data_IF_564648496566
#
_entry.id   IF_564648496566
#
_cell.length_a   1.000
_cell.length_b   1.000
_cell.length_c   1.000
_cell.angle_alpha   90.00
_cell.angle_beta   90.00
_cell.angle_gamma   90.00
#
_symmetry.space_group_name_H-M   'P 1'
#
loop_
_entity.id
_entity.type
_entity.pdbx_description
1 polymer ?
#
# COMPACT_ATOMS: atom_id res chain seq x y z
N UNK A 1 18.91 13.23 5.67
CA UNK A 1 18.55 11.60 6.15
C UNK A 1 20.02 10.96 6.30
N UNK A 2 19.99 10.75 7.56
CA UNK A 2 20.85 9.87 8.13
C UNK A 2 21.34 8.03 7.62
N UNK A 3 21.97 7.96 6.91
CA UNK A 3 21.91 6.49 6.08
C UNK A 3 20.91 5.31 6.70
N UNK A 4 20.64 5.46 7.79
CA UNK A 4 19.88 4.58 8.99
C UNK A 4 18.63 3.82 8.46
N UNK A 5 18.10 4.95 7.67
CA UNK A 5 16.49 4.47 7.50
C UNK A 5 16.29 3.48 5.98
N UNK A 6 17.49 3.63 5.15
CA UNK A 6 17.18 2.85 4.31
C UNK A 6 17.53 1.12 4.45
N UNK A 7 18.06 0.53 4.80
CA UNK A 7 18.17 -0.77 5.62
C UNK A 7 17.03 -1.41 5.97
N UNK A 8 16.00 0.00 6.74
CA UNK A 8 14.32 -1.04 7.44
C UNK A 8 13.52 -1.00 5.97
N UNK A 9 13.95 -0.19 5.83
CA UNK A 9 12.54 -0.25 4.28
C UNK A 9 13.20 -1.21 3.16
N UNK A 10 14.28 -1.39 2.80
CA UNK A 10 14.71 -2.46 1.86
C UNK A 10 14.35 -3.95 2.63
N UNK A 11 14.20 -4.04 3.80
CA UNK A 11 14.03 -4.87 5.26
C UNK A 11 12.93 -5.20 4.88
N UNK A 12 12.00 -4.47 4.90
CA UNK A 12 10.29 -4.33 5.09
C UNK A 12 9.86 -4.95 3.37
N UNK A 13 10.34 -4.95 2.37
CA UNK A 13 10.03 -5.64 1.06
C UNK A 13 10.39 -6.89 0.95
N UNK A 14 10.78 -7.34 1.85
CA UNK A 14 11.25 -9.04 2.33
C UNK A 14 10.07 -9.43 2.66
N UNK A 15 9.24 -8.41 3.33
CA UNK A 15 8.15 -8.96 4.30
C UNK A 15 6.87 -9.46 3.43
N UNK A 16 6.50 -9.32 2.75
CA UNK A 16 5.29 -9.71 0.95
C UNK A 16 5.99 -10.47 0.31
N UNK A 17 7.46 -10.67 0.40
CA UNK A 17 7.95 -12.20 -0.65
C UNK A 17 8.08 -13.29 0.77
N UNK A 18 8.13 -13.22 1.84
CA UNK A 18 8.29 -14.20 2.53
C UNK A 18 6.74 -14.31 2.79
N UNK A 19 5.83 -14.12 2.80
CA UNK A 19 4.60 -14.14 2.72
C UNK A 19 4.19 -14.91 1.09
N UNK A 20 4.01 -14.23 0.28
CA UNK A 20 4.28 -14.99 -1.13
C UNK A 20 4.87 -16.28 -0.75
N UNK A 21 6.20 -16.81 -0.65
CA UNK A 21 6.86 -17.53 -0.29
C UNK A 21 5.94 -19.03 0.61
N UNK A 22 6.02 -18.38 1.66
CA UNK A 22 4.88 -19.42 2.49
C UNK A 22 3.82 -19.48 2.05
N UNK A 23 3.03 -18.88 1.38
CA UNK A 23 1.59 -19.44 0.58
C UNK A 23 1.86 -20.44 -0.64
N UNK A 24 3.19 -19.89 -1.32
CA UNK A 24 3.68 -20.67 -2.76
C UNK A 24 4.15 -21.77 -2.49
N UNK A 25 4.82 -22.50 -1.21
CA UNK A 25 5.09 -23.10 -0.78
C UNK A 25 4.27 -24.49 -0.09
N UNK A 26 3.20 -23.95 0.34
CA UNK A 26 1.94 -25.20 0.73
C UNK A 26 1.50 -25.54 -0.78
N UNK A 27 1.54 -24.89 -1.77
CA UNK A 27 0.70 -25.18 -3.01
C UNK A 27 1.33 -26.59 -3.83
N UNK A 28 0.07 -27.39 -4.23
CA UNK A 28 0.54 -28.63 -5.23
C UNK A 28 1.31 -28.45 -6.39
N UNK A 29 2.40 -28.82 -6.75
CA UNK A 29 3.64 -28.88 -7.23
C UNK A 29 3.15 -28.34 -9.34
N UNK A 30 1.79 -29.13 -9.12
CA UNK A 30 1.45 -29.23 -10.67
C UNK A 30 0.82 -27.51 -10.73
N UNK A 31 0.34 -26.90 -9.77
CA UNK A 31 -0.23 -25.28 -9.32
C UNK A 31 0.71 -24.59 -9.18
N UNK A 32 2.03 -24.98 -8.64
CA UNK A 32 3.19 -23.88 -8.26
C UNK A 32 3.28 -22.81 -9.40
N UNK A 33 3.07 -23.07 -10.69
CA UNK A 33 3.26 -22.22 -11.71
C UNK A 33 1.97 -21.23 -11.64
N UNK A 34 0.62 -21.70 -11.45
CA UNK A 34 -0.16 -20.74 -11.39
C UNK A 34 -0.32 -19.93 -10.03
N UNK A 35 0.10 -20.32 -8.94
CA UNK A 35 0.34 -19.61 -7.68
C UNK A 35 1.77 -18.54 -7.77
N UNK A 36 3.01 -18.81 -8.43
CA UNK A 36 3.55 -17.97 -8.56
C UNK A 36 2.87 -16.83 -9.52
N UNK A 37 2.44 -16.90 -10.94
CA UNK A 37 2.23 -15.92 -11.52
C UNK A 37 1.08 -15.16 -10.66
N UNK A 38 -0.13 -15.63 -9.99
CA UNK A 38 -0.79 -14.76 -9.18
C UNK A 38 0.06 -14.56 -8.32
N UNK A 39 0.63 -14.78 -7.15
CA UNK A 39 1.85 -13.67 -6.16
C UNK A 39 2.35 -12.50 -7.19
N UNK A 40 2.73 -12.61 -8.18
CA UNK A 40 3.45 -11.32 -8.69
C UNK A 40 2.06 -10.45 -9.16
N UNK A 41 1.09 -11.00 -10.05
CA UNK A 41 0.19 -10.28 -9.84
C UNK A 41 -0.35 -9.63 -9.01
N UNK A 42 -0.59 -10.08 -7.38
CA UNK A 42 -1.02 -9.44 -6.45
C UNK A 42 -0.26 -8.26 -6.07
N UNK A 43 1.12 -8.28 -6.34
CA UNK A 43 2.27 -7.60 -6.16
C UNK A 43 1.81 -6.26 -6.73
N UNK A 44 1.70 -6.14 -8.55
CA UNK A 44 1.64 -5.76 -8.95
C UNK A 44 0.36 -4.91 -9.11
N UNK A 45 -0.79 -5.36 -8.56
CA UNK A 45 -1.59 -5.04 -8.18
C UNK A 45 -1.67 -4.03 -6.76
N UNK A 46 -1.07 -4.31 -6.03
CA UNK A 46 -1.03 -3.84 -4.50
C UNK A 46 -0.36 -2.18 -5.16
N UNK A 47 1.18 -2.52 -5.89
CA UNK A 47 1.55 -1.01 -6.57
C UNK A 47 0.67 -0.17 -6.95
N UNK A 48 -0.19 -0.65 -8.31
CA UNK A 48 -0.77 0.12 -9.03
C UNK A 48 -1.79 0.90 -8.13
N UNK A 49 -2.55 -0.03 -6.95
CA UNK A 49 -4.09 0.68 -6.49
C UNK A 49 -3.46 1.77 -5.23
N UNK A 50 -2.51 1.15 -4.91
CA UNK A 50 -2.07 1.96 -3.70
C UNK A 50 -1.04 3.26 -4.25
N UNK A 51 -0.77 3.60 -5.35
CA UNK A 51 -0.02 4.44 -5.74
C UNK A 51 -1.29 5.15 -6.38
N UNK A 52 -2.37 4.50 -7.00
CA UNK A 52 -3.29 5.25 -7.73
C UNK A 52 -3.97 5.96 -6.92
N UNK A 53 -4.05 6.08 -6.16
CA UNK A 53 -5.56 6.00 -4.98
C UNK A 53 -5.13 5.79 -3.52
N UNK A 54 -4.88 4.79 -3.25
CA UNK A 54 -4.31 4.55 -1.72
C UNK A 54 -3.96 4.85 -0.81
N UNK A 55 -2.92 5.43 -1.73
CA UNK A 55 -1.84 6.59 -0.89
C UNK A 55 -2.48 7.89 -0.25
N UNK A 56 -3.20 8.20 -1.30
CA UNK A 56 -3.90 9.68 -1.15
C UNK A 56 -4.78 9.55 -0.34
N UNK A 57 -5.41 8.23 -0.36
CA UNK A 57 -6.76 8.46 1.01
C UNK A 57 -5.59 7.57 2.61
N UNK A 58 -4.90 7.01 2.35
CA UNK A 58 -4.20 6.79 3.61
C UNK A 58 -3.30 8.08 4.19
N UNK A 59 -2.55 8.58 3.45
CA UNK A 59 -2.18 9.51 4.24
C UNK A 59 -1.71 10.81 3.18
N UNK A 60 -2.84 11.26 2.36
CA UNK A 60 -2.80 12.64 2.14
C UNK A 60 -3.45 13.61 3.50
N UNK A 61 -3.39 13.20 4.38
CA UNK A 61 -3.28 14.10 5.27
C UNK A 61 -1.99 14.54 6.01
N UNK A 62 -0.83 14.22 5.86
CA UNK A 62 0.09 13.96 6.31
C UNK A 62 0.58 15.28 6.78
N UNK A 63 0.65 15.61 6.42
CA UNK A 63 0.95 18.03 6.50
C UNK A 63 0.30 17.73 7.92
N UNK A 64 -0.83 17.90 7.80
CA UNK A 64 -1.63 18.26 9.39
C UNK A 64 -1.21 18.03 10.14
N UNK A 65 -0.51 16.88 10.40
CA UNK A 65 0.17 15.94 11.68
C UNK A 65 1.22 16.12 11.29
N UNK A 66 2.08 16.97 10.28
CA UNK A 66 3.86 16.84 10.87
C UNK A 66 4.26 18.24 10.39
N UNK A 67 5.07 18.63 10.72
CA UNK A 67 5.90 19.85 10.04
C UNK A 67 7.33 20.18 9.72
N UNK A 68 6.99 18.48 8.67
CA UNK A 68 8.06 18.43 7.90
C UNK A 68 7.50 19.15 6.02
N UNK A 69 8.76 20.17 5.85
CA UNK A 69 8.45 21.12 4.53
C UNK A 69 7.68 20.17 3.41
N UNK A 70 8.44 19.08 3.34
CA UNK A 70 7.76 18.18 1.87
C UNK A 70 6.97 17.56 2.02
N UNK A 71 6.23 17.64 3.23
CA UNK A 71 4.14 16.87 3.30
C UNK A 71 3.52 17.84 3.36
N UNK A 72 4.00 19.38 2.88
CA UNK A 72 2.96 20.21 3.26
C UNK A 72 1.80 20.50 1.86
N UNK A 73 2.25 19.63 0.87
CA UNK A 73 1.39 19.26 -0.27
C UNK A 73 0.06 18.05 -0.07
N UNK A 74 0.27 17.64 1.21
CA UNK A 74 -0.66 16.40 1.50
C UNK A 74 -1.37 17.07 2.79
N UNK A 75 -2.20 18.33 2.76
CA UNK A 75 -3.16 18.68 3.67
C UNK A 75 -4.28 18.41 3.89
N UNK A 76 -5.49 18.27 2.90
CA UNK A 76 -6.35 18.16 2.65
C UNK A 76 -6.67 16.28 3.71
N UNK A 77 -7.40 17.03 4.71
CA UNK A 77 -7.76 15.58 5.70
C UNK A 77 -9.00 15.55 6.03
N UNK A 78 -9.96 14.85 5.54
CA UNK A 78 -11.23 14.43 6.41
C UNK A 78 -11.32 14.08 7.63
N UNK A 79 -11.55 14.79 8.73
CA UNK A 79 -11.55 13.86 9.81
C UNK A 79 -12.25 15.10 10.63
N UNK A 80 -12.21 14.80 12.28
CA UNK A 80 -12.66 15.42 13.16
C UNK A 80 -11.54 15.96 14.14
N UNK A 81 -11.63 17.45 14.32
CA UNK A 81 -10.62 18.14 14.97
C UNK A 81 -11.23 17.81 16.78
N UNK A 82 -10.25 17.28 17.24
CA UNK A 82 -10.51 17.57 19.17
C UNK A 82 -10.21 18.78 19.61
N UNK A 83 -10.99 19.50 20.17
CA UNK A 83 -10.67 20.81 21.05
C UNK A 83 -9.28 20.50 21.71
N UNK A 84 -8.62 19.42 22.09
CA UNK A 84 -7.10 19.43 22.80
C UNK A 84 -6.02 19.76 21.18
N UNK A 85 -6.70 20.04 20.19
CA UNK A 85 -5.37 20.08 18.91
C UNK A 85 -5.07 18.92 18.50
N UNK A 86 -5.76 17.79 18.64
CA UNK A 86 -5.96 16.15 18.04
C UNK A 86 -6.76 16.25 16.97
N UNK A 87 -5.92 15.86 15.56
CA UNK A 87 -6.65 15.70 14.61
C UNK A 87 -6.80 13.68 14.47
N UNK A 88 -8.34 13.66 14.19
CA UNK A 88 -8.70 12.33 13.86
C UNK A 88 -8.92 12.28 12.31
N UNK A 89 -8.20 11.68 11.62
CA UNK A 89 -8.22 11.90 10.32
C UNK A 89 -8.78 10.42 10.24
N UNK A 90 -9.93 10.81 8.87
CA UNK A 90 -10.58 9.36 8.74
C UNK A 90 -9.95 9.06 7.44
N UNK A 91 -9.82 10.02 6.03
CA UNK A 91 -9.24 10.19 4.61
C UNK A 91 -9.24 11.24 4.38
N UNK A 92 -7.53 10.89 3.67
CA UNK A 92 -6.47 12.03 2.90
C UNK A 92 -7.46 12.11 1.55
N UNK A 93 -7.19 13.29 1.10
CA UNK A 93 -7.98 13.43 -0.13
C UNK A 93 -6.62 14.56 -1.09
N UNK A 94 -5.36 14.27 -0.87
CA UNK A 94 -4.06 14.97 -1.74
C UNK A 94 -3.22 13.62 -2.00
N UNK A 95 -2.49 13.54 -3.00
CA UNK A 95 -1.45 12.90 -3.38
C UNK A 95 -2.00 11.49 -4.09
N UNK A 96 -3.06 11.98 -4.89
CA UNK A 96 -3.49 10.97 -5.85
C UNK A 96 -2.35 11.32 -6.88
N UNK A 97 -1.91 9.83 -7.58
CA UNK A 97 -0.96 9.75 -8.09
C UNK A 97 0.69 9.77 -7.72
N UNK A 98 0.67 10.35 -6.80
CA UNK A 98 2.15 11.37 -6.09
C UNK A 98 2.19 12.13 -7.24
N UNK A 99 0.93 13.02 -7.86
CA UNK A 99 1.34 14.27 -9.08
C UNK A 99 1.23 15.57 -8.02
N UNK A 100 1.59 16.70 -8.66
CA UNK A 100 1.64 17.66 -8.41
C UNK A 100 2.30 18.38 -7.19
N UNK A 101 1.66 18.86 -5.99
CA UNK A 101 2.22 19.65 -4.57
C UNK A 101 2.55 18.15 -3.65
N UNK A 102 1.69 16.92 -4.20
CA UNK A 102 2.37 15.85 -3.60
C UNK A 102 3.34 15.12 -3.64
N UNK A 103 3.62 15.46 -5.17
CA UNK A 103 4.88 14.20 -5.23
C UNK A 103 5.88 15.03 -5.16
N UNK A 104 6.52 15.08 -3.99
CA UNK A 104 8.02 15.22 -2.81
C UNK A 104 8.57 14.19 -3.00
N UNK A 105 9.78 14.40 -2.53
CA UNK A 105 11.11 13.21 -2.13
C UNK A 105 10.34 13.01 -0.96
N UNK A 106 9.82 13.66 0.22
CA UNK A 106 9.31 12.93 1.13
C UNK A 106 8.06 12.67 1.44
N UNK A 107 7.26 12.68 -0.07
CA UNK A 107 5.64 11.83 0.18
C UNK A 107 6.35 10.60 -0.55
N UNK A 108 7.12 10.33 -1.44
CA UNK A 108 7.61 9.78 -2.49
C UNK A 108 8.02 8.38 -1.51
N UNK A 109 9.25 8.73 -0.21
CA UNK A 109 9.55 7.93 0.67
C UNK A 109 9.15 7.53 1.85
N UNK A 110 7.34 8.64 1.96
CA UNK A 110 6.59 7.79 2.89
C UNK A 110 5.88 7.05 1.99
N UNK A 111 5.35 6.98 0.96
CA UNK A 111 4.68 5.69 -0.40
C UNK A 111 5.48 4.62 0.00
N UNK A 112 7.07 4.85 -0.27
CA UNK A 112 8.17 3.24 -0.30
C UNK A 112 7.78 3.00 0.93
N UNK A 113 7.84 3.75 2.12
CA UNK A 113 7.60 2.93 3.11
C UNK A 113 6.28 2.27 3.50
N UNK A 114 5.28 2.70 3.11
CA UNK A 114 4.14 1.58 3.63
C UNK A 114 3.57 0.78 2.66
N UNK A 115 4.50 0.92 1.15
CA UNK A 115 3.62 -0.23 -0.12
C UNK A 115 4.22 -1.32 0.30
N UNK A 116 5.50 -1.30 1.02
CA UNK A 116 5.08 -3.59 1.31
C UNK A 116 4.29 -3.82 2.63
N UNK A 117 3.77 -2.65 3.62
CA UNK A 117 2.74 -3.40 4.28
C UNK A 117 1.23 -3.59 3.14
N UNK A 118 1.21 -2.62 2.24
CA UNK A 118 -0.11 -2.37 1.50
C UNK A 118 -0.05 -3.94 0.19
N UNK A 119 1.27 -4.40 -0.14
CA UNK A 119 1.68 -5.70 -0.61
C UNK A 119 1.50 -6.68 0.21
N UNK A 120 1.56 -6.61 1.50
CA UNK A 120 1.08 -7.89 2.56
C UNK A 120 0.12 -7.79 2.11
N UNK A 121 -0.68 -6.88 2.54
CA UNK A 121 -2.34 -6.87 2.77
C UNK A 121 -3.27 -7.19 1.44
N UNK A 122 -2.56 -7.78 0.65
CA UNK A 122 -3.10 -7.28 -0.91
C UNK A 122 -2.90 -8.82 -1.32
N UNK A 123 -1.60 -10.09 -0.66
CA UNK A 123 -1.57 -10.87 -0.92
C UNK A 123 -2.33 -11.83 -0.51
N UNK A 124 -2.90 -11.45 0.62
CA UNK A 124 -3.60 -12.58 1.63
C UNK A 124 -4.92 -12.98 0.93
N UNK A 125 -5.61 -12.16 0.03
CA UNK A 125 -6.98 -12.39 -0.11
C UNK A 125 -6.61 -12.73 -1.68
N UNK A 126 -5.85 -12.10 -2.70
CA UNK A 126 -5.48 -12.92 -3.88
C UNK A 126 -4.98 -13.95 -4.12
N UNK A 127 -3.97 -14.53 -2.76
CA UNK A 127 -4.13 -15.85 -2.67
C UNK A 127 -4.87 -17.23 -2.13
N UNK A 128 -5.50 -16.18 -1.52
CA UNK A 128 -6.80 -17.08 -0.57
C UNK A 128 -8.10 -17.65 -1.80
N UNK A 129 -8.08 -16.98 -3.05
CA UNK A 129 -8.85 -17.18 -4.09
C UNK A 129 -8.32 -18.63 -5.34
N UNK A 130 -7.79 -19.53 -4.40
CA UNK A 130 -7.50 -20.58 -5.49
C UNK A 130 -8.07 -21.79 -5.79
N UNK A 131 -9.07 -21.04 -6.81
CA UNK A 131 -9.67 -21.76 -7.45
C UNK A 131 -9.23 -21.24 -9.54
N UNK A 132 -10.02 -22.14 -9.97
CA UNK A 132 -9.19 -21.88 -11.46
C UNK A 132 -10.64 -21.61 -11.84
N UNK A 133 -10.23 -20.48 -12.82
CA UNK A 133 -11.69 -19.67 -13.24
C UNK A 133 -11.71 -17.69 -12.67
N UNK A 134 -11.52 -17.81 -11.59
CA UNK A 134 -11.57 -16.93 -10.58
C UNK A 134 -10.41 -15.36 -10.96
N UNK A 135 -10.10 -15.51 -12.32
CA UNK A 135 -8.86 -14.60 -12.50
C UNK A 135 -9.52 -12.87 -11.97
N UNK A 136 -10.78 -12.41 -12.49
CA UNK A 136 -11.19 -11.37 -12.53
C UNK A 136 -11.71 -11.13 -10.84
N UNK A 137 -11.80 -11.76 -10.24
CA UNK A 137 -12.49 -11.80 -8.64
C UNK A 137 -10.82 -11.56 -7.72
N UNK A 138 -9.57 -12.33 -8.27
CA UNK A 138 -8.51 -11.82 -7.75
C UNK A 138 -8.06 -10.39 -8.10
N UNK A 139 -8.21 -10.09 -9.39
CA UNK A 139 -7.97 -8.76 -9.64
C UNK A 139 -8.67 -7.51 -8.75
N UNK A 140 -10.38 -7.86 -8.92
CA UNK A 140 -10.74 -6.91 -8.29
C UNK A 140 -10.30 -6.81 -6.79
N UNK A 141 -10.58 -8.16 -6.01
CA UNK A 141 -10.24 -8.41 -4.31
C UNK A 141 -8.68 -7.66 -4.35
N UNK A 142 -7.24 -7.49 -5.12
CA UNK A 142 -6.04 -6.70 -5.16
C UNK A 142 -6.37 -5.54 -5.40
N UNK A 143 -7.07 -5.30 -6.03
CA UNK A 143 -7.60 -3.43 -6.39
C UNK A 143 -8.23 -3.01 -4.98
N UNK A 144 -9.45 -3.49 -4.93
CA UNK A 144 -10.47 -3.13 -3.51
C UNK A 144 -9.71 -2.94 -2.44
N UNK A 145 -8.57 -3.95 -1.90
CA UNK A 145 -7.55 -4.12 -0.98
C UNK A 145 -6.39 -2.90 -1.10
N UNK A 146 -5.74 -2.56 -1.84
CA UNK A 146 -4.92 -1.91 -2.15
C UNK A 146 -5.13 0.01 -2.19
N UNK A 147 -6.45 -0.47 -2.84
CA UNK A 147 -7.39 1.02 -2.93
C UNK A 147 -8.14 1.86 -1.83
N UNK A 148 -8.30 0.49 -1.28
CA UNK A 148 -9.55 1.01 0.33
C UNK A 148 -9.09 0.38 1.29
N UNK A 149 -9.39 -0.63 1.17
CA UNK A 149 -9.61 -1.70 2.28
C UNK A 149 -8.00 -1.43 3.58
N UNK A 150 -7.60 -1.26 3.06
CA UNK A 150 -5.82 -1.38 3.64
C UNK A 150 -5.43 0.41 3.55
N UNK A 151 -5.94 1.25 2.97
CA UNK A 151 -5.82 2.57 3.45
C UNK A 151 -6.88 3.02 4.47
N UNK A 152 -7.85 2.60 4.74
CA UNK A 152 -9.04 3.33 5.40
C UNK A 152 -9.40 1.97 6.26
#
# INVERSE_FOLDING_TARGET
MTTEAWLPLIFSYLAPIGFFLLAWGGVEPERGRQAATRGLVALALAVVGYFAVGFAFHLGGAGVVSDLPGLAGLDALVGYRVEAGLYWGVLGLDGFLLLGDGGTPEALLLFATYLPMAAAAVLLPVLAVGRRGRGGLAVLLGLLTAAFLFPL
#
